data_IF_491277437138
#
_entry.id   IF_491277437138
#
_cell.length_a   1.000
_cell.length_b   1.000
_cell.length_c   1.000
_cell.angle_alpha   90.00
_cell.angle_beta   90.00
_cell.angle_gamma   90.00
#
_symmetry.space_group_name_H-M   'P 1'
#
loop_
_entity.id
_entity.type
_entity.pdbx_description
1 polymer ?
#
# COMPACT_ATOMS: atom_id res chain seq x y z
N UNK A 1 -2.71 10.20 -19.05
CA UNK A 1 -1.17 10.16 -17.98
C UNK A 1 -1.26 11.07 -17.29
N UNK A 2 -1.67 10.97 -15.97
CA UNK A 2 -1.26 12.22 -15.20
C UNK A 2 -0.10 12.65 -14.82
N UNK A 3 -0.17 13.92 -14.10
CA UNK A 3 0.95 14.30 -13.53
C UNK A 3 1.77 13.53 -12.37
N UNK A 4 3.09 13.19 -12.11
CA UNK A 4 3.80 12.59 -10.89
C UNK A 4 3.52 13.26 -9.92
N UNK A 5 3.34 12.76 -8.98
CA UNK A 5 3.08 13.59 -7.30
C UNK A 5 4.36 12.88 -6.46
N UNK A 6 5.02 14.07 -6.02
CA UNK A 6 5.90 13.19 -4.87
C UNK A 6 5.39 13.82 -3.59
N UNK A 7 5.40 12.49 -2.71
CA UNK A 7 5.24 13.41 -1.39
C UNK A 7 6.32 14.80 -0.54
N UNK A 8 6.44 15.35 0.29
CA UNK A 8 7.43 16.52 0.86
C UNK A 8 9.01 15.67 0.86
N UNK A 9 8.85 14.35 1.65
CA UNK A 9 9.96 14.02 2.23
C UNK A 9 10.42 12.79 1.24
N UNK A 10 9.98 12.80 0.38
CA UNK A 10 10.60 11.83 -1.26
C UNK A 10 10.54 10.48 -1.30
N UNK A 11 9.63 10.01 -0.18
CA UNK A 11 9.72 8.84 -0.10
C UNK A 11 8.34 8.19 -0.99
N UNK A 12 7.49 8.81 -1.24
CA UNK A 12 6.49 8.11 -1.85
C UNK A 12 6.26 9.11 -2.95
N UNK A 13 5.84 8.35 -4.06
CA UNK A 13 4.88 8.96 -5.58
C UNK A 13 3.90 8.06 -6.38
N UNK A 14 3.00 8.65 -7.08
CA UNK A 14 1.89 8.23 -7.56
C UNK A 14 1.42 9.50 -8.62
N UNK A 15 1.01 8.43 -9.98
CA UNK A 15 -0.04 9.37 -10.24
C UNK A 15 -1.25 9.49 -10.10
N UNK A 16 -1.40 11.25 -10.55
CA UNK A 16 -2.36 11.49 -9.83
C UNK A 16 -3.48 11.57 -10.52
N UNK A 17 -3.57 10.92 -11.85
CA UNK A 17 -4.89 10.20 -12.48
C UNK A 17 -5.10 8.91 -11.66
N UNK A 18 -4.21 8.48 -11.58
CA UNK A 18 -4.51 7.21 -10.59
C UNK A 18 -5.33 7.35 -9.35
N UNK A 19 -4.62 8.62 -8.88
CA UNK A 19 -4.81 8.68 -7.36
C UNK A 19 -6.51 8.85 -7.38
N UNK A 20 -7.06 9.62 -8.55
CA UNK A 20 -8.29 10.41 -8.49
C UNK A 20 -9.29 9.00 -8.69
N UNK A 21 -9.01 7.94 -9.44
CA UNK A 21 -9.49 6.94 -9.98
C UNK A 21 -9.89 5.80 -8.67
N UNK A 22 -8.54 5.76 -8.15
CA UNK A 22 -8.94 5.18 -6.75
C UNK A 22 -9.65 5.68 -5.84
N UNK A 23 -9.90 6.94 -5.41
CA UNK A 23 -10.75 7.86 -4.33
C UNK A 23 -12.27 7.87 -5.14
N UNK A 24 -12.32 7.48 -6.23
CA UNK A 24 -13.95 7.33 -6.96
C UNK A 24 -13.94 5.90 -7.31
N UNK A 25 -13.10 5.04 -7.22
CA UNK A 25 -13.53 3.78 -7.17
C UNK A 25 -13.60 2.90 -5.40
N UNK A 26 -12.49 3.33 -4.71
CA UNK A 26 -12.51 2.90 -3.34
C UNK A 26 -12.17 3.73 -2.10
N UNK A 27 -12.73 4.95 -2.67
CA UNK A 27 -12.78 6.20 -1.82
C UNK A 27 -11.64 6.27 -0.38
N UNK A 28 -10.59 6.40 -1.40
CA UNK A 28 -9.46 6.52 -0.19
C UNK A 28 -8.17 6.94 -1.76
N UNK A 29 -8.00 7.82 -0.73
CA UNK A 29 -6.46 9.12 -1.39
C UNK A 29 -4.99 8.13 -0.94
N UNK A 30 -4.31 8.00 -1.96
CA UNK A 30 -2.82 7.53 -1.68
C UNK A 30 -2.47 8.34 -0.37
N UNK A 31 -2.71 9.76 -0.39
CA UNK A 31 -2.04 10.31 1.15
C UNK A 31 -2.54 9.90 2.19
N UNK A 32 -3.51 9.51 2.20
CA UNK A 32 -3.86 8.30 3.00
C UNK A 32 -3.50 6.98 3.28
N UNK A 33 -3.35 6.31 2.42
CA UNK A 33 -2.83 5.25 2.12
C UNK A 33 -1.52 4.82 3.06
N UNK A 34 -0.79 5.87 2.63
CA UNK A 34 0.76 5.76 2.72
C UNK A 34 0.74 5.61 3.89
N UNK A 35 0.33 5.57 4.84
CA UNK A 35 0.55 5.81 6.40
C UNK A 35 -0.02 4.62 6.70
N UNK A 36 0.03 3.49 6.14
CA UNK A 36 0.23 2.22 6.16
C UNK A 36 1.61 1.77 6.28
N UNK A 37 2.16 2.23 5.70
CA UNK A 37 3.86 1.97 6.28
C UNK A 37 4.54 2.46 7.47
N UNK A 38 3.74 2.97 8.38
CA UNK A 38 4.16 3.48 9.85
C UNK A 38 3.17 2.84 10.85
N UNK A 39 2.91 1.43 10.26
CA UNK A 39 2.44 0.74 11.16
C UNK A 39 3.49 -0.09 11.29
N UNK A 40 3.88 -0.66 12.26
CA UNK A 40 4.83 -1.53 12.71
C UNK A 40 4.47 -3.42 12.27
N UNK A 41 3.08 -3.35 12.26
CA UNK A 41 2.54 -4.75 12.06
C UNK A 41 1.91 -5.41 10.63
N UNK A 42 2.29 -3.89 9.70
CA UNK A 42 1.93 -4.58 8.66
C UNK A 42 2.42 -5.31 8.08
N UNK A 43 1.81 -6.34 7.05
CA UNK A 43 2.18 -7.51 6.33
C UNK A 43 2.76 -6.80 4.96
N UNK A 44 4.05 -7.43 4.28
CA UNK A 44 4.63 -6.58 3.17
C UNK A 44 4.67 -8.49 2.48
N UNK A 45 4.32 -8.48 1.79
CA UNK A 45 3.99 -9.17 0.60
C UNK A 45 4.46 -8.98 -0.41
N UNK A 46 5.06 -9.91 -1.69
CA UNK A 46 5.60 -10.19 -3.34
C UNK A 46 3.82 -10.75 -3.23
N UNK A 47 3.84 -9.90 -4.71
CA UNK A 47 2.02 -9.98 -5.36
C UNK A 47 2.37 -10.23 -6.62
N UNK A 48 2.99 -11.42 -6.78
CA UNK A 48 2.91 -12.32 -8.11
C UNK A 48 1.61 -12.38 -8.91
N UNK A 49 0.88 -12.07 -8.85
CA UNK A 49 -0.38 -11.47 -9.10
C UNK A 49 -0.37 -10.74 -9.92
N UNK A 50 -0.08 -9.67 -9.56
CA UNK A 50 0.35 -8.17 -10.17
C UNK A 50 1.64 -7.96 -10.61
N UNK A 51 2.63 -8.89 -10.75
CA UNK A 51 3.88 -8.45 -10.57
C UNK A 51 4.17 -8.65 -12.24
N UNK A 52 5.07 -7.65 -13.28
CA UNK A 52 5.48 -8.60 -14.91
C UNK A 52 6.84 -8.84 -14.51
N UNK A 53 7.71 -8.98 -15.57
CA UNK A 53 9.13 -9.28 -16.09
C UNK A 53 9.43 -7.76 -15.56
N UNK A 54 8.82 -6.91 -16.14
CA UNK A 54 9.46 -5.36 -15.76
C UNK A 54 8.71 -4.38 -14.70
N UNK A 55 8.13 -5.10 -13.92
CA UNK A 55 8.12 -4.59 -12.78
C UNK A 55 7.65 -5.37 -11.36
N UNK A 56 8.10 -5.39 -10.38
CA UNK A 56 7.50 -6.04 -9.47
C UNK A 56 6.64 -5.40 -8.70
N UNK A 57 5.49 -6.04 -8.19
CA UNK A 57 4.71 -5.39 -7.41
C UNK A 57 4.95 -6.37 -5.84
N UNK A 58 4.38 -5.11 -4.78
CA UNK A 58 4.29 -6.01 -3.36
C UNK A 58 2.74 -5.21 -3.02
N UNK A 59 2.42 -6.06 -2.14
CA UNK A 59 1.07 -5.44 -1.30
C UNK A 59 1.33 -5.36 -0.11
N UNK A 60 0.71 -4.26 0.57
CA UNK A 60 1.11 -3.95 2.00
C UNK A 60 0.05 -4.06 2.52
N UNK A 61 -0.29 -4.63 3.82
CA UNK A 61 -1.81 -4.85 4.37
C UNK A 61 -1.57 -4.27 6.24
N UNK A 62 -1.84 -3.55 5.81
CA UNK A 62 -1.83 -2.72 7.86
C UNK A 62 -3.18 -1.69 7.71
N UNK A 63 -2.91 -1.32 9.29
CA UNK A 63 -3.73 0.00 9.81
C UNK A 63 -4.00 0.84 9.37
N UNK A 64 -4.57 1.97 9.41
CA UNK A 64 -4.60 3.62 9.51
C UNK A 64 -6.11 4.05 10.29
N UNK A 65 -5.41 4.80 11.56
CA UNK A 65 -7.06 4.76 11.72
C UNK A 65 -7.33 3.35 12.67
N UNK A 66 -8.31 2.87 12.31
CA UNK A 66 -9.08 2.16 12.67
C UNK A 66 -9.76 1.04 11.35
N UNK A 67 -9.01 1.50 10.73
CA UNK A 67 -9.40 0.36 9.00
C UNK A 67 -7.96 -0.19 8.35
N UNK A 68 -8.16 -1.50 7.78
CA UNK A 68 -6.86 -2.06 7.43
C UNK A 68 -7.08 -1.81 6.01
N UNK A 69 -6.02 -1.34 5.21
CA UNK A 69 -5.98 -1.03 3.96
C UNK A 69 -4.84 -2.21 3.28
N UNK A 70 -5.55 -2.36 2.21
CA UNK A 70 -4.42 -3.38 0.92
C UNK A 70 -4.24 -2.42 0.04
N UNK A 71 -2.91 -1.88 0.03
CA UNK A 71 -1.94 -1.19 -1.09
C UNK A 71 -0.91 -1.80 -1.93
N UNK A 72 -1.26 -1.80 -3.10
CA UNK A 72 -0.40 -2.10 -4.35
C UNK A 72 0.81 -0.96 -4.38
N UNK A 73 1.96 -1.54 -4.21
CA UNK A 73 2.96 -0.61 -4.90
C UNK A 73 4.05 -0.97 -5.31
N UNK A 74 5.19 -0.29 -5.95
CA UNK A 74 6.59 -0.63 -6.42
C UNK A 74 7.37 0.00 -5.79
N UNK A 75 8.78 -0.67 -6.19
CA UNK A 75 10.23 -0.07 -5.51
C UNK A 75 10.79 0.65 -6.44
N UNK A 76 11.13 1.71 -7.10
CA UNK A 76 11.83 2.22 -7.66
C UNK A 76 13.02 1.83 -7.14
N UNK A 77 14.04 2.40 -8.54
CA UNK A 77 15.51 2.11 -8.39
C UNK A 77 16.20 3.19 -7.25
N UNK A 78 15.53 4.50 -7.74
CA UNK A 78 15.50 6.00 -6.39
C UNK A 78 15.34 5.43 -4.93
N UNK A 79 14.88 4.20 -4.94
CA UNK A 79 14.45 3.66 -3.86
C UNK A 79 12.89 4.37 -3.19
N UNK A 80 12.71 5.23 -3.88
CA UNK A 80 11.33 5.90 -3.73
C UNK A 80 9.95 4.36 -4.07
N UNK A 81 8.93 4.86 -3.45
CA UNK A 81 7.88 3.76 -3.17
C UNK A 81 6.68 4.23 -4.41
N UNK A 82 6.64 3.80 -5.57
CA UNK A 82 5.18 3.73 -6.43
C UNK A 82 3.96 3.57 -6.08
N UNK A 83 2.95 4.04 -5.67
CA UNK A 83 2.11 3.84 -5.38
C UNK A 83 1.09 3.75 -6.31
N UNK A 84 0.47 2.17 -6.74
CA UNK A 84 -0.51 1.76 -7.42
C UNK A 84 -1.72 1.83 -7.46
N UNK A 85 -1.91 1.42 -6.49
CA UNK A 85 -3.48 1.24 -5.77
C UNK A 85 -3.66 0.54 -4.25
N UNK A 86 -4.81 1.24 -3.84
CA UNK A 86 -5.27 1.52 -2.21
C UNK A 86 -6.74 1.14 -2.19
N UNK A 87 -7.32 -0.08 -1.31
CA UNK A 87 -8.41 0.03 -1.23
C UNK A 87 -8.52 -0.42 0.42
N UNK A 88 -9.70 -0.81 1.05
CA UNK A 88 -10.09 -1.74 2.28
C UNK A 88 -9.37 -3.21 2.14
N UNK A 89 -9.10 -3.46 2.73
CA UNK A 89 -8.73 -5.23 2.66
C UNK A 89 -9.71 -5.69 3.21
N UNK A 90 -9.72 -7.18 2.31
CA UNK A 90 -10.97 -7.68 2.28
C UNK A 90 -10.81 -8.58 3.70
N UNK A 91 -12.08 -9.08 4.07
CA UNK A 91 -11.92 -10.44 5.02
C UNK A 91 -11.21 -11.18 5.37
N UNK A 92 -10.10 -11.78 4.50
CA UNK A 92 -9.04 -12.72 4.40
C UNK A 92 -7.80 -11.98 5.02
N UNK A 93 -7.54 -10.77 4.07
CA UNK A 93 -6.39 -10.42 4.72
C UNK A 93 -6.62 -9.81 6.17
N UNK A 94 -7.89 -8.75 6.97
CA UNK A 94 -7.95 -8.56 7.96
C UNK A 94 -7.72 -9.89 8.83
N UNK A 95 -8.48 -10.96 9.01
CA UNK A 95 -8.01 -12.08 9.40
C UNK A 95 -6.64 -11.96 9.76
N UNK A 96 -5.77 -12.65 8.66
CA UNK A 96 -4.05 -12.60 8.59
C UNK A 96 -3.70 -11.43 9.27
N UNK A 97 -3.87 -10.18 9.05
CA UNK A 97 -3.53 -9.22 10.03
C UNK A 97 -3.29 -9.24 11.56
N UNK A 98 -4.63 -9.37 12.09
CA UNK A 98 -4.72 -9.41 12.93
C UNK A 98 -4.04 -11.35 14.11
N UNK A 99 -3.97 -11.86 12.98
CA UNK A 99 -3.48 -13.19 13.58
C UNK A 99 -2.39 -13.19 13.47
N UNK A 100 -1.62 -12.32 12.64
CA UNK A 100 0.15 -12.22 13.04
C UNK A 100 0.29 -11.11 13.92
N UNK A 101 -0.50 -10.28 13.99
CA UNK A 101 -0.25 -9.18 14.75
C UNK A 101 0.06 -9.56 16.33
N UNK A 102 1.24 -9.03 16.60
CA UNK A 102 2.15 -9.48 17.97
C UNK A 102 2.66 -10.28 17.75
N UNK A 103 2.86 -11.66 17.05
CA UNK A 103 3.46 -12.87 17.09
C UNK A 103 5.39 -12.17 17.37
N UNK A 104 5.65 -10.76 17.13
CA UNK A 104 6.93 -10.59 17.13
C UNK A 104 7.31 -10.62 18.56
N UNK A 105 6.40 -10.76 18.83
CA UNK A 105 6.43 -10.53 21.00
C UNK A 105 6.40 -11.57 21.63
N UNK A 106 5.84 -12.85 20.78
CA UNK A 106 6.34 -14.20 21.39
C UNK A 106 7.53 -15.25 21.33
N UNK A 107 7.93 -14.83 22.50
CA UNK A 107 9.20 -15.59 22.26
C UNK A 107 8.96 -16.93 23.81
#
# INVERSE_FOLDING_TARGET
>A
MGQTIITNDGRFEWDEVKNIQNIEKHGIDFNFAIKVFDDEDKIEEYDDFHSTYNEERYRVVGMVDNDILFVVETELESGRIRIISARYAEKIYVDKYFLLRGKNYDF
#
